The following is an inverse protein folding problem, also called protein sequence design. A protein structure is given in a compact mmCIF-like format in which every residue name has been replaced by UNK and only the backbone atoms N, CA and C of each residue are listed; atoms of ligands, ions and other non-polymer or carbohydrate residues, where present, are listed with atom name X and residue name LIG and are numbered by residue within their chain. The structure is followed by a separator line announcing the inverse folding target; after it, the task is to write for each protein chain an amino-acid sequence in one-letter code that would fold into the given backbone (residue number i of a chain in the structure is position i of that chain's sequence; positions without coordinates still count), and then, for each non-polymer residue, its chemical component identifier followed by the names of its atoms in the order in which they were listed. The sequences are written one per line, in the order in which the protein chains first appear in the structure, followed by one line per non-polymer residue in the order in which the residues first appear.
data_IF_319042150162
#
_entry.id   IF_319042150162
#
_cell.length_a   1.000
_cell.length_b   1.000
_cell.length_c   1.000
_cell.angle_alpha   90.00
_cell.angle_beta   90.00
_cell.angle_gamma   90.00
#
_symmetry.space_group_name_H-M   'P 1'
#
loop_
_entity.id
_entity.type
_entity.pdbx_description
1 polymer ?
#
# COMPACT_ATOMS: atom_id res chain seq x y z
N UNK A 1 12.58 5.09 -23.39
CA UNK A 1 13.02 4.05 -23.03
C UNK A 1 14.42 3.69 -23.77
N UNK A 2 15.23 2.81 -22.96
CA UNK A 2 16.52 2.40 -23.47
C UNK A 2 16.60 0.89 -24.49
N UNK A 3 17.10 1.14 -26.09
CA UNK A 3 17.50 0.32 -26.65
C UNK A 3 18.72 -0.33 -26.79
N UNK A 4 19.23 -1.05 -27.42
CA UNK A 4 20.47 -2.19 -27.61
C UNK A 4 20.88 -1.77 -28.73
N UNK A 5 19.85 -1.48 -29.61
CA UNK A 5 20.20 -0.81 -31.26
C UNK A 5 18.84 -0.03 -32.10
N UNK A 6 19.18 1.11 -32.73
CA UNK A 6 18.34 1.66 -33.43
C UNK A 6 17.55 1.18 -34.23
N UNK A 7 17.40 -0.15 -34.74
CA UNK A 7 16.47 -0.75 -35.09
C UNK A 7 15.73 -1.23 -34.25
N UNK A 8 15.36 -1.38 -33.18
CA UNK A 8 14.80 -1.64 -32.19
C UNK A 8 13.92 -0.52 -31.90
N UNK A 9 13.82 0.62 -32.70
CA UNK A 9 13.02 1.84 -32.76
C UNK A 9 12.40 1.64 -34.03
N UNK A 10 12.23 0.98 -34.56
CA UNK A 10 11.21 0.64 -36.00
C UNK A 10 10.18 0.62 -35.87
N UNK A 11 9.69 0.34 -34.61
CA UNK A 11 7.95 0.30 -34.29
C UNK A 11 7.81 1.40 -34.08
N UNK A 12 8.24 2.42 -33.53
CA UNK A 12 7.47 3.85 -33.32
C UNK A 12 8.20 4.67 -34.28
N UNK A 13 6.32 5.47 -34.95
CA UNK A 13 6.48 6.39 -36.30
C UNK A 13 7.49 7.48 -35.34
N UNK A 14 7.52 7.77 -34.33
CA UNK A 14 8.76 9.37 -34.27
C UNK A 14 9.36 8.62 -32.85
N UNK A 15 10.25 9.08 -32.56
CA UNK A 15 11.24 9.22 -31.82
C UNK A 15 12.58 10.22 -31.87
N UNK A 16 12.88 10.70 -30.82
CA UNK A 16 14.11 11.11 -30.40
C UNK A 16 15.17 10.89 -29.85
N UNK A 17 16.33 10.42 -30.14
CA UNK A 17 17.99 10.22 -29.17
C UNK A 17 17.92 11.34 -28.65
N UNK A 18 17.93 11.30 -27.37
CA UNK A 18 18.25 11.57 -26.26
C UNK A 18 19.42 11.47 -25.53
N UNK A 19 20.22 10.28 -25.75
CA UNK A 19 21.64 10.19 -25.14
C UNK A 19 21.72 8.68 -25.51
N UNK A 20 22.80 8.22 -25.07
CA UNK A 20 23.72 6.74 -24.97
C UNK A 20 24.04 6.44 -24.46
N UNK A 21 23.58 4.98 -23.38
CA UNK A 21 24.37 4.90 -22.38
C UNK A 21 25.48 4.23 -22.71
N UNK A 22 26.42 4.24 -21.59
CA UNK A 22 27.71 3.61 -21.59
C UNK A 22 28.47 3.82 -20.22
N UNK A 23 29.81 2.70 -20.45
CA UNK A 23 29.91 2.02 -19.55
C UNK A 23 31.21 3.09 -18.42
N UNK A 24 30.93 4.11 -18.70
CA UNK A 24 32.02 5.20 -17.64
C UNK A 24 30.65 6.06 -16.85
N UNK A 25 31.69 6.10 -15.20
CA UNK A 25 30.91 6.54 -14.65
C UNK A 25 30.94 8.37 -14.44
N UNK A 26 30.40 8.37 -15.76
CA UNK A 26 30.43 10.31 -16.66
C UNK A 26 29.14 10.57 -16.88
N UNK A 27 28.61 11.55 -16.84
CA UNK A 27 27.40 12.00 -17.71
C UNK A 27 27.89 13.25 -18.30
N UNK A 28 27.77 13.18 -19.80
CA UNK A 28 28.11 13.99 -20.56
C UNK A 28 27.34 14.79 -21.41
N UNK A 29 27.06 16.32 -21.31
CA UNK A 29 26.43 17.39 -22.11
C UNK A 29 26.67 17.96 -22.31
N UNK A 30 26.40 18.85 -23.50
CA UNK A 30 27.20 20.28 -24.28
C UNK A 30 28.52 20.43 -24.24
N UNK A 31 29.06 19.37 -24.16
CA UNK A 31 30.60 19.45 -24.16
C UNK A 31 31.40 19.39 -22.43
N UNK A 32 30.50 19.64 -21.64
CA UNK A 32 31.02 19.31 -20.04
C UNK A 32 30.32 17.97 -19.77
N UNK A 33 31.51 17.50 -18.58
CA UNK A 33 31.34 16.42 -18.11
C UNK A 33 30.84 16.22 -16.78
N UNK A 34 30.31 15.45 -15.87
CA UNK A 34 29.97 15.56 -14.31
C UNK A 34 30.37 14.09 -14.15
N UNK A 35 30.88 13.12 -12.90
CA UNK A 35 30.77 12.05 -12.64
C UNK A 35 29.82 12.03 -11.78
N UNK A 36 29.28 10.55 -11.92
CA UNK A 36 27.82 10.14 -11.17
C UNK A 36 27.91 10.41 -10.05
N UNK A 37 29.23 10.07 -9.17
CA UNK A 37 28.86 10.56 -7.86
C UNK A 37 28.63 12.20 -6.91
N UNK A 38 29.31 12.74 -8.36
CA UNK A 38 28.91 14.52 -7.97
C UNK A 38 27.83 14.56 -8.20
N UNK A 39 27.34 14.14 -9.21
CA UNK A 39 26.06 14.67 -9.93
C UNK A 39 24.68 14.17 -8.74
N UNK A 40 25.17 13.30 -7.93
CA UNK A 40 24.54 12.47 -7.24
C UNK A 40 25.00 13.24 -5.42
N UNK A 41 25.80 13.49 -5.38
CA UNK A 41 26.22 14.49 -4.23
C UNK A 41 25.00 16.14 -4.50
N UNK A 42 25.25 17.07 -5.41
CA UNK A 42 24.62 17.66 -6.04
C UNK A 42 22.85 17.23 -5.71
N UNK A 43 22.58 16.19 -6.38
CA UNK A 43 20.77 15.89 -6.38
C UNK A 43 20.25 16.04 -4.88
N UNK A 44 21.15 15.13 -3.91
CA UNK A 44 20.85 14.94 -2.29
C UNK A 44 21.42 16.12 -1.68
N UNK A 45 22.26 17.08 -1.60
CA UNK A 45 22.75 18.20 -0.76
C UNK A 45 21.37 19.16 -0.28
N UNK A 46 20.49 19.77 -1.49
CA UNK A 46 19.50 20.52 -0.98
C UNK A 46 17.90 20.30 0.26
N UNK A 47 18.31 18.88 -0.25
CA UNK A 47 17.32 18.80 1.20
C UNK A 47 17.88 17.78 2.56
N UNK A 48 18.82 17.59 2.35
CA UNK A 48 19.83 16.29 2.92
C UNK A 48 19.29 17.22 4.93
N UNK A 49 19.75 18.88 4.78
CA UNK A 49 19.21 19.28 6.00
C UNK A 49 17.86 19.16 6.87
N UNK A 50 16.97 18.87 5.93
CA UNK A 50 15.41 18.85 6.24
C UNK A 50 15.04 17.54 6.53
N UNK A 51 15.54 16.86 5.01
CA UNK A 51 14.76 15.49 5.15
C UNK A 51 16.27 14.53 5.12
N UNK A 52 16.90 14.34 6.09
CA UNK A 52 18.17 13.48 5.99
C UNK A 52 17.97 12.00 5.22
N UNK A 53 18.79 11.59 4.45
CA UNK A 53 18.67 10.36 3.77
C UNK A 53 18.98 9.13 4.41
N UNK A 54 19.84 9.56 5.65
CA UNK A 54 20.13 8.56 6.37
C UNK A 54 19.91 9.59 8.05
N UNK A 55 19.28 8.33 8.82
CA UNK A 55 19.28 8.72 10.11
C UNK A 55 20.32 8.51 10.89
N UNK A 56 20.90 9.48 11.98
CA UNK A 56 21.64 8.69 12.86
C UNK A 56 21.44 7.43 13.56
N UNK A 57 23.29 6.80 12.99
CA UNK A 57 22.50 5.60 14.17
C UNK A 57 22.55 5.52 15.18
N UNK A 58 21.23 4.51 16.11
CA UNK A 58 20.95 4.33 17.40
C UNK A 58 22.27 3.94 18.05
N UNK A 59 22.49 4.92 19.05
CA UNK A 59 23.55 4.89 20.25
C UNK A 59 23.71 3.31 20.69
N UNK A 60 22.33 2.84 20.78
CA UNK A 60 21.89 1.60 21.15
C UNK A 60 21.78 0.58 20.37
N UNK A 61 22.78 -0.46 20.63
CA UNK A 61 22.08 -2.19 20.25
C UNK A 61 20.71 -2.27 19.96
N UNK A 62 20.32 -2.78 18.97
CA UNK A 62 18.65 -3.12 18.79
C UNK A 62 18.75 -4.36 19.27
N UNK A 63 18.16 -4.85 20.45
CA UNK A 63 17.99 -6.29 20.41
C UNK A 63 17.16 -6.98 19.32
N UNK A 64 17.17 -7.37 18.72
CA UNK A 64 16.28 -7.77 17.79
C UNK A 64 16.44 -9.60 18.02
N UNK A 65 14.19 -9.84 18.86
CA UNK A 65 14.14 -11.24 19.12
C UNK A 65 13.42 -11.65 17.48
N UNK A 66 14.48 -12.86 17.52
CA UNK A 66 14.35 -13.35 16.30
C UNK A 66 13.45 -14.74 16.50
N UNK A 67 12.44 -14.49 16.02
CA UNK A 67 11.26 -15.81 16.29
C UNK A 67 12.32 -17.14 15.67
N UNK A 68 12.67 -17.83 16.45
CA UNK A 68 13.43 -19.14 15.97
C UNK A 68 12.96 -20.35 15.32
N UNK A 69 11.22 -20.34 15.82
CA UNK A 69 10.67 -21.22 15.30
C UNK A 69 9.21 -20.55 14.79
N UNK A 70 8.61 -21.21 13.76
CA UNK A 70 7.59 -20.92 12.99
C UNK A 70 6.47 -21.32 13.88
N UNK A 71 5.36 -20.42 14.16
CA UNK A 71 3.72 -21.28 14.45
C UNK A 71 3.31 -21.98 13.82
N UNK A 72 2.56 -23.03 14.17
CA UNK A 72 2.28 -23.72 13.41
C UNK A 72 0.30 -23.95 13.40
N UNK A 73 0.35 -23.11 12.95
CA UNK A 73 -0.91 -21.84 12.97
C UNK A 73 -1.87 -22.67 12.36
N UNK A 74 -2.83 -23.86 12.44
CA UNK A 74 -3.59 -24.47 11.71
C UNK A 74 -4.80 -23.66 11.95
N UNK A 75 -5.73 -23.44 10.99
CA UNK A 75 -7.05 -22.54 10.81
C UNK A 75 -7.87 -23.70 11.49
N UNK A 76 -8.64 -23.04 12.57
CA UNK A 76 -10.18 -23.99 13.40
C UNK A 76 -10.64 -24.00 12.37
N UNK A 77 -10.91 -23.24 11.45
CA UNK A 77 -12.10 -23.52 10.25
C UNK A 77 -11.45 -23.29 9.11
N UNK A 78 -11.81 -23.78 8.21
CA UNK A 78 -11.24 -24.39 6.75
C UNK A 78 -12.72 -23.94 5.97
N UNK A 79 -12.10 -23.25 5.08
CA UNK A 79 -13.51 -22.28 4.06
C UNK A 79 -12.81 -22.53 2.74
N UNK A 80 -13.39 -23.04 2.09
CA UNK A 80 -13.26 -23.37 -0.02
C UNK A 80 -12.91 -22.42 -0.35
N UNK A 81 -13.58 -21.54 -0.59
CA UNK A 81 -13.88 -20.20 -0.78
C UNK A 81 -14.03 -18.79 0.10
N UNK A 82 -12.70 -18.17 0.71
CA UNK A 82 -13.45 -17.46 1.57
C UNK A 82 -13.58 -15.95 1.15
N UNK A 83 -14.44 -15.29 2.20
CA UNK A 83 -15.06 -13.98 1.31
C UNK A 83 -14.10 -13.16 2.17
N UNK A 84 -13.76 -12.11 1.76
CA UNK A 84 -12.93 -11.10 1.49
C UNK A 84 -13.88 -9.72 1.86
N UNK A 85 -13.86 -8.68 2.32
CA UNK A 85 -14.02 -7.29 2.57
C UNK A 85 -13.35 -6.40 2.57
N UNK A 86 -13.68 -5.87 1.24
CA UNK A 86 -12.28 -4.35 1.49
C UNK A 86 -13.48 -3.45 1.34
N UNK A 87 -13.19 -2.24 2.87
CA UNK A 87 -14.00 -0.97 3.10
C UNK A 87 -13.28 -0.25 1.88
N UNK A 88 -13.83 0.35 1.33
CA UNK A 88 -13.50 1.69 0.37
C UNK A 88 -13.42 2.96 1.38
N UNK A 89 -12.37 3.61 1.91
CA UNK A 89 -12.79 4.98 2.61
C UNK A 89 -12.19 6.15 1.95
N UNK A 90 -12.57 7.16 1.91
CA UNK A 90 -12.13 8.36 1.08
C UNK A 90 -10.62 8.10 1.44
N UNK A 91 -9.77 8.27 0.33
CA UNK A 91 -8.36 8.49 0.53
C UNK A 91 -7.73 6.82 0.24
N UNK A 92 -8.07 6.03 0.29
CA UNK A 92 -8.01 4.77 0.21
C UNK A 92 -7.66 4.91 -1.86
N UNK A 93 -6.62 3.72 -2.03
CA UNK A 93 -6.93 3.64 -3.64
C UNK A 93 -5.80 2.75 -3.67
N UNK A 94 -5.72 1.41 -3.06
CA UNK A 94 -5.20 0.22 -3.39
C UNK A 94 -5.98 -0.93 -3.17
N UNK A 95 -7.65 -0.66 -3.51
CA UNK A 95 -8.94 -1.41 -3.18
C UNK A 95 -9.03 -2.56 -4.51
N UNK A 96 -8.53 -2.03 -5.45
CA UNK A 96 -8.39 -2.99 -7.24
C UNK A 96 -7.46 -3.98 -6.79
N UNK A 97 -5.99 -3.22 -6.45
CA UNK A 97 -5.25 -4.16 -6.39
C UNK A 97 -4.81 -5.40 -5.35
N UNK A 98 -5.77 -5.21 -4.02
CA UNK A 98 -5.71 -6.01 -2.82
C UNK A 98 -6.88 -7.11 -3.59
N UNK A 99 -7.99 -6.44 -3.83
CA UNK A 99 -8.82 -6.97 -4.64
C UNK A 99 -8.51 -8.55 -5.84
N UNK A 100 -7.74 -7.61 -6.87
CA UNK A 100 -7.21 -8.87 -8.15
C UNK A 100 -6.25 -9.74 -6.83
N UNK A 101 -5.24 -9.58 -5.60
CA UNK A 101 -4.29 -10.55 -5.16
C UNK A 101 -5.10 -11.67 -4.41
N UNK A 102 -6.32 -11.13 -4.03
CA UNK A 102 -7.28 -12.16 -3.04
C UNK A 102 -8.07 -12.95 -4.12
N UNK A 103 -8.47 -12.48 -4.77
CA UNK A 103 -9.50 -13.10 -5.99
C UNK A 103 -8.61 -14.27 -6.50
N UNK A 104 -7.01 -14.24 -7.00
CA UNK A 104 -5.65 -15.02 -7.94
C UNK A 104 -5.72 -15.65 -6.77
N UNK A 105 -5.64 -15.45 -5.29
CA UNK A 105 -5.43 -16.71 -4.37
C UNK A 105 -6.63 -17.35 -4.15
N UNK A 106 -7.69 -17.57 -4.64
CA UNK A 106 -8.67 -18.19 -5.12
C UNK A 106 -9.94 -17.59 -3.95
N UNK A 107 -10.40 -16.37 -3.77
CA UNK A 107 -11.11 -16.00 -2.68
C UNK A 107 -12.33 -15.39 -3.37
N UNK A 108 -13.02 -14.47 -2.62
CA UNK A 108 -14.12 -13.98 -3.31
C UNK A 108 -14.20 -12.37 -2.59
N UNK A 109 -14.09 -11.69 -3.34
CA UNK A 109 -13.96 -10.06 -3.01
C UNK A 109 -15.12 -9.71 -3.39
N UNK A 110 -15.55 -8.57 -1.79
CA UNK A 110 -16.31 -7.79 -1.93
C UNK A 110 -15.68 -6.25 -1.68
N UNK A 111 -16.32 -5.28 -2.50
CA UNK A 111 -15.77 -3.70 -2.11
C UNK A 111 -17.22 -3.10 -1.38
N UNK A 112 -16.58 -2.37 -0.36
CA UNK A 112 -18.12 -1.42 0.29
C UNK A 112 -17.65 -0.23 0.70
N UNK A 113 -18.55 0.83 -0.11
CA UNK A 113 -18.03 1.96 -0.60
C UNK A 113 -18.04 2.58 1.28
N UNK A 114 -17.51 3.40 1.30
CA UNK A 114 -17.74 3.85 2.54
C UNK A 114 -17.78 5.76 1.85
N UNK A 115 -19.24 5.79 2.12
CA UNK A 115 -19.82 7.11 1.23
C UNK A 115 -19.87 8.42 2.43
N UNK A 116 -19.50 9.20 2.65
CA UNK A 116 -19.58 10.31 3.90
C UNK A 116 -19.85 11.77 3.46
N UNK A 117 -20.46 11.90 2.44
CA UNK A 117 -20.91 13.12 1.72
C UNK A 117 -22.28 14.00 2.60
N UNK A 118 -22.60 12.49 3.34
CA UNK A 118 -23.99 13.04 4.07
C UNK A 118 -24.21 12.47 5.21
N UNK A 119 -24.55 12.91 6.28
CA UNK A 119 -24.83 11.92 7.73
C UNK A 119 -25.68 10.33 7.31
N UNK A 120 -26.73 10.47 6.69
CA UNK A 120 -27.74 9.53 6.02
C UNK A 120 -26.80 8.17 5.23
N UNK A 121 -25.48 8.75 4.02
CA UNK A 121 -24.76 8.25 3.52
C UNK A 121 -23.70 7.33 4.33
N UNK A 122 -23.81 8.10 4.95
CA UNK A 122 -22.98 7.29 6.44
C UNK A 122 -22.90 6.54 7.44
N UNK A 123 -24.34 6.41 7.68
CA UNK A 123 -25.20 5.53 8.29
C UNK A 123 -25.24 4.59 7.42
N UNK A 124 -25.84 4.38 6.28
CA UNK A 124 -26.13 3.78 5.32
C UNK A 124 -25.03 2.95 4.69
N UNK A 125 -23.96 3.14 4.59
CA UNK A 125 -22.33 2.49 4.77
C UNK A 125 -22.12 1.62 5.50
N UNK A 126 -22.14 2.36 7.05
CA UNK A 126 -22.12 1.57 7.81
C UNK A 126 -22.91 0.68 7.97
N UNK A 127 -24.15 0.41 7.81
CA UNK A 127 -24.93 -0.67 7.90
C UNK A 127 -24.74 -1.42 6.48
N UNK A 128 -24.28 -1.39 5.54
CA UNK A 128 -23.59 -2.88 4.78
C UNK A 128 -22.63 -2.76 4.94
N UNK A 129 -21.70 -1.87 5.68
CA UNK A 129 -20.56 -2.74 5.94
C UNK A 129 -20.48 -3.88 7.14
N UNK A 130 -21.73 -3.27 7.88
CA UNK A 130 -21.58 -4.67 9.21
C UNK A 130 -21.92 -5.80 8.73
N UNK A 131 -23.20 -5.99 7.99
CA UNK A 131 -23.97 -7.09 7.13
C UNK A 131 -22.40 -7.56 6.30
N UNK A 132 -22.05 -6.59 5.61
CA UNK A 132 -20.73 -7.51 4.94
C UNK A 132 -19.89 -8.43 6.13
N UNK A 133 -19.50 -7.12 6.96
CA UNK A 133 -18.20 -8.37 8.55
C UNK A 133 -18.77 -9.30 8.67
N UNK A 134 -20.46 -9.11 8.78
CA UNK A 134 -20.81 -10.48 9.80
C UNK A 134 -20.77 -12.13 8.70
N UNK A 135 -20.45 -12.15 7.21
CA UNK A 135 -20.58 -12.82 6.45
C UNK A 135 -19.07 -12.42 5.98
N UNK A 136 -18.03 -12.57 5.84
CA UNK A 136 -17.01 -11.98 5.89
C UNK A 136 -16.06 -13.43 6.60
N UNK A 137 -14.96 -13.75 6.02
CA UNK A 137 -13.94 -14.77 6.31
C UNK A 137 -12.68 -13.88 6.89
N UNK A 138 -12.39 -12.96 5.97
CA UNK A 138 -11.08 -11.72 6.08
C UNK A 138 -11.52 -9.93 5.70
N UNK A 139 -11.68 -9.54 6.78
CA UNK A 139 -11.38 -7.86 6.21
C UNK A 139 -10.14 -7.23 6.03
N UNK A 140 -9.69 -7.17 5.30
CA UNK A 140 -8.46 -6.15 4.44
C UNK A 140 -8.92 -4.86 4.44
N UNK A 141 -8.15 -3.94 5.25
CA UNK A 141 -8.10 -2.31 5.03
C UNK A 141 -7.26 -2.06 3.90
N UNK A 142 -7.36 -1.26 3.10
CA UNK A 142 -6.21 -0.79 1.73
C UNK A 142 -5.57 0.19 2.06
N UNK A 143 -4.19 0.44 1.50
CA UNK A 143 -3.67 1.73 1.75
C UNK A 143 -4.39 3.25 0.74
N UNK A 144 -3.61 3.76 1.25
CA UNK A 144 -3.46 4.99 -0.03
C UNK A 144 -2.88 6.29 0.20
N UNK A 145 -2.77 6.97 -0.33
CA UNK A 145 -1.89 7.97 -0.87
C UNK A 145 -3.07 9.32 0.14
N UNK A 146 -3.68 9.75 0.55
CA UNK A 146 -4.42 10.82 1.24
C UNK A 146 -3.50 11.38 2.28
N UNK A 147 -3.61 12.28 2.66
CA UNK A 147 -2.64 12.77 3.88
C UNK A 147 -3.22 12.01 4.88
N UNK A 148 -3.51 10.58 4.95
CA UNK A 148 -3.50 9.36 6.20
C UNK A 148 -2.41 9.49 7.13
N UNK A 149 -1.42 10.03 6.56
CA UNK A 149 0.01 10.01 7.60
C UNK A 149 0.02 11.31 8.63
N UNK A 150 -1.17 12.02 8.15
CA UNK A 150 -1.67 13.39 9.03
C UNK A 150 -2.09 13.25 10.17
N UNK A 151 -2.37 14.01 11.44
CA UNK A 151 -3.56 13.63 12.53
C UNK A 151 -5.07 13.95 11.81
N UNK A 152 -5.02 14.55 10.93
CA UNK A 152 -6.16 14.59 10.00
C UNK A 152 -6.51 13.67 9.25
N UNK A 153 -5.94 12.96 8.60
CA UNK A 153 -5.90 12.05 7.59
C UNK A 153 -6.84 11.13 7.73
N UNK A 154 -7.01 9.77 6.63
CA UNK A 154 -8.05 9.04 6.64
C UNK A 154 -8.24 8.15 7.50
N UNK A 155 -6.50 7.77 8.12
CA UNK A 155 -6.53 6.91 9.18
C UNK A 155 -7.24 7.01 10.17
N UNK A 156 -7.42 8.58 10.69
CA UNK A 156 -8.27 8.84 11.58
C UNK A 156 -9.72 8.73 11.42
N UNK A 157 -10.14 8.86 10.11
CA UNK A 157 -11.58 8.64 9.43
C UNK A 157 -11.51 7.09 10.03
N UNK A 158 -10.46 6.28 9.57
CA UNK A 158 -11.25 4.93 9.79
C UNK A 158 -11.44 4.47 11.08
N UNK A 159 -10.62 4.81 11.55
CA UNK A 159 -10.45 4.73 13.69
C UNK A 159 -12.00 5.06 13.71
N UNK A 160 -12.17 6.22 13.52
CA UNK A 160 -13.27 6.65 13.58
C UNK A 160 -15.08 5.68 13.66
N UNK A 161 -14.81 5.14 12.43
CA UNK A 161 -15.80 4.66 11.80
C UNK A 161 -15.70 2.94 12.41
N UNK A 162 -14.40 2.33 12.55
CA UNK A 162 -14.75 1.27 12.73
C UNK A 162 -14.67 1.39 14.81
N UNK A 163 -14.50 2.53 15.15
CA UNK A 163 -15.31 2.34 16.58
C UNK A 163 -16.67 2.55 17.22
N UNK A 164 -17.41 2.65 15.97
CA UNK A 164 -18.71 2.23 15.58
C UNK A 164 -18.88 1.14 16.70
N UNK A 165 -19.77 1.13 17.74
CA UNK A 165 -19.87 -0.07 18.73
C UNK A 165 -20.45 -1.43 17.91
N UNK A 166 -21.68 -1.44 16.67
CA UNK A 166 -21.89 -2.54 16.10
C UNK A 166 -20.61 -3.06 14.64
N UNK A 167 -19.94 -2.44 14.67
CA UNK A 167 -18.33 -2.78 13.27
C UNK A 167 -17.64 -3.11 14.20
N UNK A 168 -17.18 -2.37 15.86
CA UNK A 168 -16.34 -3.23 16.44
C UNK A 168 -16.96 -4.42 17.19
N UNK A 169 -18.34 -4.95 17.14
CA UNK A 169 -18.88 -6.01 18.12
C UNK A 169 -18.90 -7.21 16.36
N UNK A 170 -19.09 -6.80 15.24
CA UNK A 170 -19.04 -7.33 14.61
C UNK A 170 -17.32 -7.96 13.85
N UNK A 171 -16.00 -7.17 14.29
CA UNK A 171 -14.86 -7.10 13.90
C UNK A 171 -14.72 -7.97 15.12
N UNK A 172 -15.18 -7.73 16.31
CA UNK A 172 -14.52 -8.73 17.30
C UNK A 172 -15.04 -10.48 17.30
N UNK A 173 -16.38 -10.23 16.80
CA UNK A 173 -17.09 -11.79 16.35
C UNK A 173 -16.36 -12.52 15.40
N UNK A 174 -16.04 -11.60 14.48
CA UNK A 174 -15.10 -12.22 13.56
C UNK A 174 -13.75 -12.87 13.70
N UNK A 175 -12.86 -12.36 15.08
CA UNK A 175 -11.58 -12.48 15.73
C UNK A 175 -11.85 -13.97 15.96
N UNK A 176 -12.73 -13.45 17.47
CA UNK A 176 -12.82 -13.99 18.36
C UNK A 176 -13.22 -15.80 18.05
N UNK A 177 -14.64 -15.44 17.65
CA UNK A 177 -15.66 -16.48 17.82
C UNK A 177 -15.44 -16.93 15.91
N UNK A 178 -15.35 -16.81 14.96
CA UNK A 178 -14.86 -17.04 13.55
C UNK A 178 -13.67 -17.62 12.87
N UNK A 179 -12.98 -17.50 13.39
CA UNK A 179 -11.56 -17.40 13.49
C UNK A 179 -11.26 -16.90 12.15
N UNK A 180 -11.21 -15.57 11.74
CA UNK A 180 -11.28 -14.94 10.78
C UNK A 180 -9.90 -14.10 10.95
N UNK A 181 -10.12 -12.93 10.17
CA UNK A 181 -8.71 -12.36 9.98
C UNK A 181 -9.23 -10.79 9.48
N UNK A 182 -7.99 -9.93 10.10
CA UNK A 182 -7.68 -8.22 9.88
C UNK A 182 -6.62 -8.06 9.31
#
# INVERSE_FOLDING_TARGET
IEVKSEKDLSIFDNYRIVGTTNDSELLSYGGETISLDEAYAINKAPLEKVYPTREKAPTSKIKVAACKTRADLKPKVTVETPLVVIPVFPGTNCEYDSKRAFEKAGAKVQLVLIRNKTEQMLKDSIDELEVAIKQANIVMLPGGFSAGDEPEGSGKFIATVLKNPRLKAAITDLLDNRDGLM
#
